data_IF_174817407337
#
_entry.id   IF_174817407337
#
_cell.length_a   1.000
_cell.length_b   1.000
_cell.length_c   1.000
_cell.angle_alpha   90.00
_cell.angle_beta   90.00
_cell.angle_gamma   90.00
#
_symmetry.space_group_name_H-M   'P 1'
#
loop_
_entity.id
_entity.type
_entity.pdbx_description
1 polymer ?
#
# COMPACT_ATOMS: atom_id res chain seq x y z
N UNK A 1 -19.59 -5.44 23.86
CA UNK A 1 -19.08 -5.80 21.85
C UNK A 1 -18.09 -5.30 21.78
N UNK A 2 -17.01 -6.81 21.20
CA UNK A 2 -15.89 -6.25 21.53
C UNK A 2 -15.64 -6.55 19.45
N UNK A 3 -14.96 -4.72 19.85
CA UNK A 3 -14.40 -5.06 18.21
C UNK A 3 -12.91 -5.46 18.04
N UNK A 4 -13.09 -7.11 17.38
CA UNK A 4 -11.49 -7.09 17.23
C UNK A 4 -10.96 -6.48 15.96
N UNK A 5 -10.88 -4.65 16.18
CA UNK A 5 -10.13 -4.39 14.99
C UNK A 5 -8.85 -5.19 14.68
N UNK A 6 -8.56 -5.88 13.85
CA UNK A 6 -7.41 -6.45 13.04
C UNK A 6 -6.73 -5.53 13.57
N UNK A 7 -5.70 -5.42 14.47
CA UNK A 7 -4.67 -4.68 14.80
C UNK A 7 -3.18 -5.45 13.48
N UNK A 8 -3.04 -4.24 12.27
CA UNK A 8 -2.39 -4.69 11.53
C UNK A 8 -0.89 -4.18 12.42
N UNK A 9 0.05 -5.01 12.33
CA UNK A 9 1.20 -4.92 13.25
C UNK A 9 2.43 -3.70 12.71
N UNK A 10 2.15 -2.45 13.18
CA UNK A 10 3.07 -1.62 12.54
C UNK A 10 4.40 -2.43 11.75
N UNK A 11 4.51 -1.89 10.78
CA UNK A 11 5.12 -2.74 9.74
C UNK A 11 6.74 -1.40 10.21
N UNK A 12 6.68 0.03 10.27
CA UNK A 12 7.44 0.29 10.44
C UNK A 12 8.95 0.19 11.37
N UNK A 13 8.32 -0.97 12.05
CA UNK A 13 9.88 -1.55 12.54
C UNK A 13 10.30 -2.35 12.49
N UNK A 14 9.95 -3.02 11.41
CA UNK A 14 10.53 -4.02 10.46
C UNK A 14 10.74 -4.10 9.35
N UNK A 15 11.14 -3.29 8.60
CA UNK A 15 11.10 -3.08 7.10
C UNK A 15 12.90 -3.99 6.92
N UNK A 16 12.96 -3.85 5.95
CA UNK A 16 14.46 -4.34 5.01
C UNK A 16 15.12 -2.84 5.06
N UNK A 17 16.37 -2.53 5.29
CA UNK A 17 17.24 -1.77 5.63
C UNK A 17 17.18 -0.78 3.99
N UNK A 18 17.11 -1.73 2.45
CA UNK A 18 16.95 -1.13 1.50
C UNK A 18 16.17 -0.51 1.23
N UNK A 19 14.83 -0.56 2.34
CA UNK A 19 13.29 -0.23 2.02
C UNK A 19 13.26 1.24 2.61
N UNK A 20 14.18 1.76 3.88
CA UNK A 20 14.58 2.85 5.30
C UNK A 20 15.68 3.79 4.34
N UNK A 21 16.75 3.22 4.33
CA UNK A 21 18.16 3.76 4.50
C UNK A 21 18.50 4.62 2.89
N UNK A 22 18.39 6.10 2.72
CA UNK A 22 18.74 6.65 1.47
C UNK A 22 20.04 7.53 1.76
N UNK A 23 21.15 7.07 1.36
CA UNK A 23 22.19 7.99 0.95
C UNK A 23 22.08 8.20 -0.34
N UNK A 24 22.99 9.83 -0.76
CA UNK A 24 22.75 10.42 -1.66
C UNK A 24 24.18 10.23 -1.90
N UNK A 25 24.10 10.43 -3.49
CA UNK A 25 25.33 9.59 -4.23
C UNK A 25 25.48 8.60 -4.18
N UNK A 26 24.81 7.24 -3.45
CA UNK A 26 25.08 5.89 -3.46
C UNK A 26 23.73 5.41 -3.77
N UNK A 27 22.47 6.02 -3.45
CA UNK A 27 21.46 5.38 -3.78
C UNK A 27 20.98 6.13 -5.09
N UNK A 28 20.12 5.15 -6.20
CA UNK A 28 19.27 5.69 -6.84
C UNK A 28 18.45 6.38 -6.88
N UNK A 29 17.58 7.19 -7.99
CA UNK A 29 16.16 7.48 -7.88
C UNK A 29 15.14 6.76 -7.69
N UNK A 30 15.60 5.66 -8.31
CA UNK A 30 14.55 4.37 -8.17
C UNK A 30 14.59 4.18 -6.70
N UNK A 31 15.34 4.34 -5.81
CA UNK A 31 15.44 3.67 -4.77
C UNK A 31 15.05 4.86 -3.84
N UNK A 32 14.47 5.79 -3.62
CA UNK A 32 14.31 7.51 -2.98
C UNK A 32 13.40 7.23 -3.86
N UNK A 33 12.58 7.32 -4.62
CA UNK A 33 10.99 6.75 -5.30
C UNK A 33 10.22 5.62 -4.06
N UNK A 34 10.98 4.53 -4.57
CA UNK A 34 11.01 3.33 -3.27
C UNK A 34 10.57 3.67 -1.74
N UNK A 35 11.33 4.12 -1.56
CA UNK A 35 11.33 4.37 -0.25
C UNK A 35 10.45 5.58 0.43
N UNK A 36 10.35 6.41 -0.24
CA UNK A 36 9.24 7.48 -0.34
C UNK A 36 7.58 6.61 -0.61
N UNK A 37 7.96 6.37 -1.24
CA UNK A 37 6.47 5.30 -0.95
C UNK A 37 5.96 4.25 -0.46
N UNK A 38 6.62 3.38 -0.21
CA UNK A 38 6.89 2.57 1.37
C UNK A 38 6.05 2.98 2.42
N UNK A 39 7.38 4.25 3.05
CA UNK A 39 7.03 5.02 4.24
C UNK A 39 5.75 5.26 4.15
N UNK A 40 5.03 6.14 3.02
CA UNK A 40 4.18 6.65 2.74
C UNK A 40 2.74 5.07 2.91
N UNK A 41 2.76 4.40 2.17
CA UNK A 41 1.58 3.28 2.26
C UNK A 41 1.57 2.72 4.09
N UNK A 42 3.09 2.56 4.42
CA UNK A 42 2.62 1.98 6.49
C UNK A 42 2.41 3.20 7.15
N UNK A 43 2.96 4.51 6.91
CA UNK A 43 2.03 5.44 7.10
C UNK A 43 0.28 5.91 7.23
N UNK A 44 -0.32 5.08 5.73
CA UNK A 44 -1.48 5.57 5.43
C UNK A 44 -2.15 4.33 6.37
N UNK A 45 -1.58 3.52 6.95
CA UNK A 45 -2.27 2.25 7.46
C UNK A 45 -2.43 2.53 9.28
N UNK A 46 -1.95 3.33 9.80
CA UNK A 46 -1.96 3.90 10.71
C UNK A 46 -3.42 4.89 10.63
N UNK A 47 -3.74 5.23 9.89
CA UNK A 47 -5.49 5.48 9.36
C UNK A 47 -6.09 4.28 8.95
N UNK A 48 -5.61 3.81 8.25
CA UNK A 48 -6.95 2.57 7.21
C UNK A 48 -6.22 1.13 7.64
N UNK A 49 -6.63 0.87 8.92
CA UNK A 49 -6.06 -0.82 9.21
C UNK A 49 -6.23 -0.68 10.96
N UNK A 50 -5.21 0.36 11.36
CA UNK A 50 -5.13 0.80 12.99
C UNK A 50 -6.28 1.38 13.50
N UNK A 51 -6.49 2.33 13.09
CA UNK A 51 -8.00 3.40 13.46
C UNK A 51 -9.00 3.16 12.97
N UNK A 52 -9.37 2.78 11.80
CA UNK A 52 -10.07 2.19 10.74
C UNK A 52 -10.03 0.71 10.25
N UNK A 53 -10.11 -0.31 10.76
CA UNK A 53 -9.84 -1.61 10.00
C UNK A 53 -11.28 -2.10 9.29
N UNK A 54 -11.54 -3.37 8.67
CA UNK A 54 -12.01 -3.85 8.13
C UNK A 54 -12.60 -4.93 9.42
N UNK A 55 -13.83 -5.11 9.32
CA UNK A 55 -14.33 -6.42 10.34
C UNK A 55 -14.33 -7.28 9.86
N UNK A 56 -14.05 -7.83 8.55
CA UNK A 56 -13.25 -9.24 7.94
C UNK A 56 -12.83 -8.96 7.05
N UNK A 57 -12.10 -10.38 7.08
CA UNK A 57 -10.65 -10.33 5.64
C UNK A 57 -11.47 -10.25 4.15
N UNK A 58 -12.69 -10.33 4.20
CA UNK A 58 -13.59 -10.07 3.13
C UNK A 58 -13.51 -8.45 2.05
N UNK A 59 -12.82 -7.66 3.36
CA UNK A 59 -12.58 -6.40 3.50
C UNK A 59 -11.31 -5.61 3.12
N UNK A 60 -10.40 -6.69 3.63
CA UNK A 60 -9.23 -6.18 3.28
C UNK A 60 -8.86 -5.19 2.39
N UNK A 61 -9.65 -5.11 1.44
CA UNK A 61 -8.95 -3.69 0.01
C UNK A 61 -9.61 -2.64 0.79
N UNK A 62 -9.82 -2.47 2.02
CA UNK A 62 -10.30 -1.34 2.94
C UNK A 62 -9.02 -0.96 3.78
N UNK A 63 -8.07 -1.26 3.63
CA UNK A 63 -6.94 -1.55 4.49
C UNK A 63 -5.54 -1.48 3.15
N UNK A 64 -4.99 -2.28 2.75
CA UNK A 64 -4.45 -2.18 1.43
C UNK A 64 -4.84 -1.41 0.29
N UNK A 65 -5.83 -1.19 -0.04
CA UNK A 65 -6.24 -0.30 -1.50
C UNK A 65 -6.42 1.09 -1.31
N UNK A 66 -6.36 1.60 0.36
CA UNK A 66 -6.55 2.83 0.56
C UNK A 66 -5.19 3.54 0.49
N UNK A 67 -4.21 2.18 1.37
CA UNK A 67 -2.77 2.37 1.68
C UNK A 67 -2.06 2.34 0.05
N UNK A 68 -2.42 1.77 -0.71
CA UNK A 68 -1.41 1.94 -2.25
C UNK A 68 -1.97 2.83 -2.98
N UNK A 69 -3.45 3.41 -2.69
CA UNK A 69 -4.05 4.57 -3.26
C UNK A 69 -3.06 6.05 -2.51
N UNK A 70 -2.87 5.65 -1.08
CA UNK A 70 -2.54 7.22 -0.30
C UNK A 70 -0.71 6.79 -0.68
N UNK A 71 -0.66 5.90 -0.89
CA UNK A 71 1.03 5.43 -1.07
C UNK A 71 1.52 6.32 -2.45
N UNK A 72 1.04 6.50 -3.62
CA UNK A 72 1.31 7.37 -4.26
C UNK A 72 0.86 8.74 -4.69
N UNK A 73 -0.40 9.26 -3.67
CA UNK A 73 -1.29 10.78 -3.77
C UNK A 73 -0.49 11.23 -2.93
N UNK A 74 -0.29 11.18 -1.81
CA UNK A 74 0.68 11.23 -0.42
C UNK A 74 2.15 11.71 -0.85
N UNK A 75 2.30 10.66 -1.08
CA UNK A 75 4.17 10.69 -1.34
C UNK A 75 4.64 12.07 -2.58
N UNK A 76 3.72 11.85 -3.57
CA UNK A 76 3.28 13.17 -4.81
C UNK A 76 3.44 14.49 -3.93
N UNK A 77 2.48 14.71 -2.63
CA UNK A 77 2.43 16.12 -2.35
C UNK A 77 3.93 16.28 -1.36
N UNK A 78 4.71 15.08 -1.14
CA UNK A 78 5.94 15.89 -0.69
C UNK A 78 7.25 15.69 -1.47
N UNK A 79 7.48 14.72 -2.84
CA UNK A 79 8.05 14.68 -3.75
C UNK A 79 7.50 14.97 -4.58
N UNK A 80 7.12 16.40 -4.84
CA UNK A 80 6.43 17.03 -6.24
C UNK A 80 7.34 16.80 -7.96
N UNK A 81 8.49 16.38 -7.77
CA UNK A 81 9.42 16.60 -9.14
C UNK A 81 9.54 15.30 -9.65
N UNK A 82 8.90 14.18 -8.68
CA UNK A 82 8.61 12.45 -9.28
C UNK A 82 7.73 12.21 -9.79
N UNK A 83 6.42 13.14 -9.77
CA UNK A 83 5.15 12.90 -10.80
C UNK A 83 4.58 11.35 -9.87
N UNK A 84 4.49 11.28 -9.06
CA UNK A 84 4.27 9.55 -8.79
C UNK A 84 2.84 9.42 -8.74
N UNK A 85 1.96 10.58 -8.38
CA UNK A 85 0.84 10.96 -8.66
C UNK A 85 0.28 10.33 -10.22
N UNK A 86 0.90 10.18 -11.36
CA UNK A 86 1.16 9.96 -12.88
C UNK A 86 1.62 8.54 -13.24
N UNK A 87 2.61 8.33 -12.12
CA UNK A 87 2.91 7.00 -12.15
C UNK A 87 2.01 5.84 -11.72
N UNK A 88 1.26 6.13 -11.28
CA UNK A 88 -0.23 5.40 -10.22
C UNK A 88 -0.75 4.54 -11.40
N UNK A 89 -0.82 5.34 -12.20
CA UNK A 89 -2.01 4.92 -13.72
C UNK A 89 -0.95 3.64 -14.71
N UNK A 90 0.23 3.38 -14.53
CA UNK A 90 1.04 2.65 -15.35
C UNK A 90 1.31 1.68 -14.68
N UNK A 91 1.70 1.96 -12.86
CA UNK A 91 2.24 1.33 -11.82
C UNK A 91 1.40 0.23 -11.28
N UNK A 92 0.00 0.85 -11.09
CA UNK A 92 -0.87 0.38 -10.25
C UNK A 92 -2.53 -0.42 -10.96
N UNK A 93 -2.75 0.97 -12.23
CA UNK A 93 -4.21 0.56 -12.78
C UNK A 93 -3.75 0.29 -13.80
N UNK A 94 -3.09 -0.05 -14.62
CA UNK A 94 -2.60 -0.72 -15.19
C UNK A 94 -2.75 -2.62 -15.68
N UNK A 95 -1.22 -2.67 -14.29
CA UNK A 95 -1.28 -3.85 -13.90
C UNK A 95 -2.62 -4.39 -13.38
N UNK A 96 -3.28 -4.08 -12.43
CA UNK A 96 -4.98 -4.45 -11.59
C UNK A 96 -5.37 -4.58 -13.01
N UNK A 97 -5.78 -4.15 -13.84
CA UNK A 97 -6.69 -4.02 -15.22
C UNK A 97 -6.16 -5.48 -15.70
N UNK A 98 -5.06 -5.39 -16.20
CA UNK A 98 -4.70 -6.69 -16.79
C UNK A 98 -4.76 -8.33 -15.78
N UNK A 99 -4.46 -7.85 -14.50
CA UNK A 99 -5.06 -9.22 -13.58
C UNK A 99 -6.66 -9.29 -13.43
N UNK A 100 -7.49 -8.43 -13.61
CA UNK A 100 -8.71 -8.67 -14.04
C UNK A 100 -9.43 -9.23 -14.96
N UNK A 101 -8.91 -8.94 -15.94
CA UNK A 101 -9.21 -9.33 -17.27
C UNK A 101 -8.93 -10.41 -17.49
N UNK A 102 -8.14 -11.79 -15.87
CA UNK A 102 -8.33 -13.32 -16.38
C UNK A 102 -9.17 -13.82 -15.81
N UNK A 103 -9.52 -14.80 -16.21
CA UNK A 103 -10.94 -15.63 -15.60
C UNK A 103 -10.60 -15.83 -14.40
N UNK A 104 -9.52 -16.08 -13.50
CA UNK A 104 -9.06 -16.46 -12.70
C UNK A 104 -9.33 -15.09 -11.31
N UNK A 105 -9.54 -14.04 -12.09
CA UNK A 105 -10.16 -12.93 -11.15
C UNK A 105 -10.89 -13.45 -10.04
N UNK A 106 -11.03 -12.62 -9.13
CA UNK A 106 -12.16 -12.47 -8.08
C UNK A 106 -12.67 -11.07 -7.82
N UNK A 107 -14.31 -10.63 -7.33
CA UNK A 107 -14.36 -9.77 -7.01
C UNK A 107 -13.59 -9.09 -6.13
N UNK A 108 -13.20 -7.82 -5.53
CA UNK A 108 -12.70 -6.85 -4.06
C UNK A 108 -13.25 -7.41 -3.22
N UNK A 109 -14.67 -7.36 -3.07
CA UNK A 109 -14.81 -7.99 -1.64
C UNK A 109 -15.27 -9.86 -2.09
N UNK A 110 -14.15 -10.45 -1.55
CA UNK A 110 -14.34 -11.72 -1.68
C UNK A 110 -14.90 -12.68 -0.31
N UNK A 111 -15.04 -13.55 -0.14
CA UNK A 111 -15.74 -14.28 1.17
C UNK A 111 -14.37 -15.36 1.20
N UNK A 112 -13.66 -15.48 2.27
CA UNK A 112 -12.66 -16.42 2.91
C UNK A 112 -12.69 -17.27 4.07
N UNK A 113 -12.63 -18.13 3.49
CA UNK A 113 -13.23 -18.69 5.04
C UNK A 113 -11.78 -20.24 5.76
N UNK A 114 -10.69 -19.54 4.97
CA UNK A 114 -9.18 -20.83 5.63
C UNK A 114 -8.49 -19.87 5.10
N UNK A 115 -7.03 -19.82 6.48
CA UNK A 115 -5.95 -19.02 6.05
C UNK A 115 -5.53 -20.18 4.51
N UNK A 116 -4.01 -19.20 4.02
CA UNK A 116 -3.61 -19.57 3.24
C UNK A 116 -2.55 -19.71 3.44
#
# INVERSE_FOLDING_TARGET
MQTHAFSFCFCFDSHRERELLFEEGVSTSSDKQSIATVIAHEFSHQWFGDLVGPRWWKFIWLNEGFATYFQYTASALVETEMRLDEQFVITQLQTALATDALDTSHPITNDVDSPI
#
